data_IF_644425313330
#
_entry.id   IF_644425313330
#
_cell.length_a   1.000
_cell.length_b   1.000
_cell.length_c   1.000
_cell.angle_alpha   90.00
_cell.angle_beta   90.00
_cell.angle_gamma   90.00
#
_symmetry.space_group_name_H-M   'P 1'
#
loop_
_entity.id
_entity.type
_entity.pdbx_description
1 polymer ?
#
# COMPACT_ATOMS: atom_id res chain seq x y z
N UNK A 1 -9.63 -7.89 -2.22
CA UNK A 1 -9.94 -7.03 -2.15
C UNK A 1 -10.11 -6.23 -0.61
N UNK A 2 -9.68 -5.10 -0.58
CA UNK A 2 -9.41 -3.93 0.80
C UNK A 2 -10.50 -2.86 0.74
N UNK A 3 -10.87 -2.60 1.76
CA UNK A 3 -12.04 -1.81 1.64
C UNK A 3 -11.16 -0.40 1.79
N UNK A 4 -11.71 1.41 1.15
CA UNK A 4 -10.95 2.38 1.04
C UNK A 4 -11.60 2.71 2.48
N UNK A 5 -10.81 3.43 3.10
CA UNK A 5 -11.16 4.26 4.33
C UNK A 5 -12.36 5.07 3.98
N UNK A 6 -12.40 5.72 2.70
CA UNK A 6 -13.37 6.80 2.59
C UNK A 6 -13.70 6.49 1.01
N UNK A 7 -15.02 5.88 0.46
CA UNK A 7 -15.66 5.60 -0.87
C UNK A 7 -15.30 7.44 -1.88
N UNK A 8 -14.45 6.84 -2.90
CA UNK A 8 -13.91 8.21 -3.82
C UNK A 8 -15.01 7.94 -4.91
N UNK A 9 -15.89 8.84 -5.63
CA UNK A 9 -16.44 8.77 -6.90
C UNK A 9 -15.30 8.87 -7.71
N UNK A 10 -15.50 7.93 -8.97
CA UNK A 10 -14.62 8.70 -10.12
C UNK A 10 -15.23 9.03 -11.55
N UNK A 11 -16.29 8.91 -11.83
CA UNK A 11 -17.34 9.22 -12.80
C UNK A 11 -18.11 9.35 -12.39
N UNK A 12 -19.69 10.61 -12.53
CA UNK A 12 -20.52 10.76 -12.07
C UNK A 12 -21.90 9.66 -12.22
N UNK A 13 -22.20 9.14 -10.81
CA UNK A 13 -22.67 7.64 -10.39
C UNK A 13 -21.64 6.46 -10.26
N UNK A 14 -20.48 6.24 -10.50
CA UNK A 14 -19.66 5.54 -10.05
C UNK A 14 -18.65 5.79 -8.92
N UNK A 15 -19.11 5.28 -7.89
CA UNK A 15 -18.25 5.06 -6.87
C UNK A 15 -17.45 4.20 -6.47
N UNK A 16 -15.95 3.85 -6.42
CA UNK A 16 -15.85 2.86 -5.38
C UNK A 16 -15.28 2.59 -4.55
N UNK A 17 -15.55 2.04 -3.56
CA UNK A 17 -15.39 1.52 -2.66
C UNK A 17 -14.42 0.54 -1.76
N UNK A 18 -13.79 -0.38 -3.41
CA UNK A 18 -12.70 -1.43 -2.69
C UNK A 18 -11.60 -1.54 -3.55
N UNK A 19 -10.64 -1.80 -3.05
CA UNK A 19 -9.49 -1.63 -3.86
C UNK A 19 -8.54 -3.05 -4.04
N UNK A 20 -8.67 -3.57 -5.56
CA UNK A 20 -8.03 -4.93 -5.88
C UNK A 20 -6.70 -5.32 -4.77
N UNK A 21 -5.80 -6.19 -4.46
CA UNK A 21 -4.78 -6.50 -3.66
C UNK A 21 -4.32 -7.59 -4.52
N UNK A 22 -2.78 -7.52 -4.96
CA UNK A 22 -2.02 -8.38 -5.43
C UNK A 22 -1.51 -8.98 -4.10
N UNK A 23 -1.50 -10.27 -4.16
CA UNK A 23 -1.05 -11.55 -3.32
C UNK A 23 0.84 -11.72 -3.64
N UNK A 24 1.43 -10.96 -3.60
CA UNK A 24 2.98 -11.42 -4.19
C UNK A 24 3.43 -12.90 -4.05
N UNK A 25 2.74 -13.32 -2.45
CA UNK A 25 3.54 -15.23 -2.67
C UNK A 25 2.88 -16.06 -3.56
N UNK A 26 1.67 -15.46 -4.30
CA UNK A 26 0.89 -16.29 -5.22
C UNK A 26 0.34 -15.66 -6.36
N UNK A 27 1.70 -14.63 -6.76
CA UNK A 27 1.71 -13.84 -7.96
C UNK A 27 2.77 -15.07 -8.79
N UNK A 28 2.75 -15.16 -9.69
CA UNK A 28 3.11 -16.02 -11.24
C UNK A 28 4.13 -14.93 -11.53
N UNK A 29 4.13 -13.51 -11.74
CA UNK A 29 4.96 -12.78 -12.57
C UNK A 29 4.64 -12.88 -13.88
N UNK A 30 3.42 -13.05 -14.52
CA UNK A 30 2.55 -13.08 -15.53
C UNK A 30 2.44 -11.94 -16.50
N UNK A 31 2.41 -10.68 -16.17
CA UNK A 31 2.66 -9.54 -16.78
C UNK A 31 1.11 -9.49 -16.92
N UNK A 32 0.31 -10.02 -16.99
CA UNK A 32 -1.02 -9.61 -18.06
C UNK A 32 -1.43 -8.84 -16.91
N UNK A 33 -1.59 -8.23 -15.89
CA UNK A 33 -2.07 -7.18 -15.14
C UNK A 33 -1.55 -5.60 -16.12
N UNK A 34 -0.37 -5.95 -15.79
CA UNK A 34 0.75 -4.72 -16.27
C UNK A 34 0.14 -4.29 -17.95
N UNK A 35 0.62 -5.35 -18.31
CA UNK A 35 0.42 -5.70 -19.91
C UNK A 35 -0.98 -4.42 -20.48
N UNK A 36 -1.82 -4.96 -19.82
CA UNK A 36 -3.35 -5.05 -20.55
C UNK A 36 -3.93 -4.61 -19.53
N UNK A 37 -3.22 -3.57 -18.75
CA UNK A 37 -4.12 -2.59 -17.85
C UNK A 37 -5.24 -1.94 -18.39
N UNK A 38 -6.62 -1.85 -17.87
CA UNK A 38 -7.69 -1.75 -18.48
C UNK A 38 -7.64 -0.26 -18.40
N UNK A 39 -7.37 0.30 -16.96
CA UNK A 39 -7.32 2.08 -17.00
C UNK A 39 -5.92 2.27 -17.60
N UNK A 40 -4.92 1.87 -18.03
CA UNK A 40 -3.85 2.55 -18.27
C UNK A 40 -4.35 2.56 -20.12
N UNK A 41 -4.85 1.55 -20.66
CA UNK A 41 -5.69 1.49 -22.12
C UNK A 41 -6.80 2.13 -22.23
N UNK A 42 -7.59 2.44 -21.14
CA UNK A 42 -9.09 3.79 -21.37
C UNK A 42 -8.51 5.02 -20.65
N UNK A 43 -7.75 5.51 -20.23
CA UNK A 43 -7.58 6.54 -19.60
C UNK A 43 -6.13 6.81 -19.57
N UNK A 44 -4.95 6.58 -19.67
CA UNK A 44 -3.81 6.67 -20.09
C UNK A 44 -3.29 6.70 -18.35
N UNK A 45 -4.11 6.60 -17.44
CA UNK A 45 -4.17 6.41 -15.62
C UNK A 45 -3.10 5.11 -15.33
N UNK A 46 -2.46 4.77 -14.54
CA UNK A 46 -1.36 3.76 -13.63
C UNK A 46 -3.29 3.26 -12.98
N UNK A 47 -3.58 1.92 -12.73
CA UNK A 47 -4.43 1.37 -12.19
C UNK A 47 -3.62 0.95 -10.59
N UNK A 48 -4.27 0.19 -9.96
CA UNK A 48 -4.07 0.30 -8.44
C UNK A 48 -3.23 -1.14 -8.07
N UNK A 49 -2.94 -1.89 -8.48
CA UNK A 49 -2.13 -3.02 -8.45
C UNK A 49 -0.96 -3.52 -9.42
N UNK A 50 0.05 -2.28 -9.18
CA UNK A 50 1.38 -2.64 -10.20
C UNK A 50 1.96 -3.22 -9.46
N UNK A 51 2.91 -3.82 -9.34
CA UNK A 51 4.14 -4.67 -8.91
C UNK A 51 5.50 -3.98 -9.25
N UNK A 52 5.07 -3.27 -10.29
CA UNK A 52 6.20 -2.76 -11.35
C UNK A 52 5.59 -1.37 -11.91
N UNK A 53 5.78 -0.19 -11.93
CA UNK A 53 5.60 0.86 -12.80
C UNK A 53 4.51 0.70 -13.85
N UNK A 54 3.72 1.38 -13.97
CA UNK A 54 2.82 1.22 -15.43
C UNK A 54 2.17 2.59 -15.79
N UNK A 55 2.70 3.11 -17.22
CA UNK A 55 2.68 4.55 -17.43
C UNK A 55 4.02 5.53 -17.21
N UNK A 56 3.41 6.51 -16.99
CA UNK A 56 4.10 7.48 -16.81
C UNK A 56 3.91 7.88 -15.31
N UNK A 57 4.68 7.67 -14.26
CA UNK A 57 4.84 7.64 -12.77
C UNK A 57 4.92 9.22 -12.71
N UNK A 58 3.96 9.87 -12.70
CA UNK A 58 4.08 11.51 -11.44
C UNK A 58 3.60 11.67 -10.31
N UNK A 59 4.34 11.50 -9.42
CA UNK A 59 4.05 10.86 -8.14
C UNK A 59 4.85 12.48 -7.15
N UNK A 60 4.51 13.45 -6.54
CA UNK A 60 4.74 14.31 -5.81
C UNK A 60 5.23 13.83 -3.98
N UNK A 61 6.36 13.34 -3.74
CA UNK A 61 7.19 12.98 -2.88
C UNK A 61 6.28 14.02 -1.51
N UNK A 62 6.52 15.12 -1.83
CA UNK A 62 5.79 16.15 -0.50
C UNK A 62 4.71 15.67 0.39
N UNK A 63 3.67 15.51 -1.24
CA UNK A 63 2.34 15.11 -0.59
C UNK A 63 2.12 13.63 0.13
N UNK A 64 3.38 12.75 -0.16
CA UNK A 64 2.97 11.70 0.14
C UNK A 64 3.36 11.47 1.57
N UNK A 65 4.75 12.28 2.17
CA UNK A 65 5.22 12.20 3.18
C UNK A 65 4.40 12.85 4.25
N UNK A 66 3.83 13.51 3.55
CA UNK A 66 2.19 14.67 4.54
C UNK A 66 1.05 13.44 4.84
N UNK A 67 1.02 12.43 4.13
CA UNK A 67 0.32 11.19 4.76
C UNK A 67 0.52 11.03 6.16
N UNK A 68 -0.50 10.75 7.26
CA UNK A 68 -0.46 9.80 8.02
C UNK A 68 -0.04 8.53 7.89
N UNK A 69 1.48 7.57 8.10
CA UNK A 69 1.84 6.46 8.40
C UNK A 69 0.50 5.85 9.60
N UNK A 70 -0.07 5.39 9.01
CA UNK A 70 -1.22 4.44 9.80
C UNK A 70 -0.65 3.19 10.40
N UNK A 71 0.19 3.09 11.24
CA UNK A 71 0.78 1.95 12.11
C UNK A 71 -0.25 1.12 12.87
N UNK A 72 -0.90 -0.30 12.68
CA UNK A 72 -1.56 -1.13 13.57
C UNK A 72 -1.79 -0.38 15.00
N UNK A 73 -2.21 -0.78 15.82
CA UNK A 73 -2.43 -0.75 16.63
C UNK A 73 -1.35 -1.83 17.70
N UNK A 74 -1.69 -3.12 17.13
CA UNK A 74 -0.92 -4.20 17.26
C UNK A 74 0.42 -4.15 17.29
N UNK A 75 0.74 -3.51 15.93
CA UNK A 75 2.00 -3.33 15.73
C UNK A 75 3.26 -2.23 16.50
N UNK A 76 1.93 -1.08 16.60
CA UNK A 76 2.24 -0.21 18.27
C UNK A 76 3.11 -0.79 19.41
N UNK A 77 1.94 -1.33 19.76
CA UNK A 77 1.89 -2.41 21.38
C UNK A 77 3.36 -3.44 21.18
N UNK A 78 3.64 -3.98 19.84
CA UNK A 78 4.64 -4.93 19.61
C UNK A 78 5.92 -4.23 19.80
N UNK A 79 6.32 -2.88 19.00
CA UNK A 79 7.00 -1.96 19.54
C UNK A 79 7.42 -1.68 20.50
N UNK A 80 6.61 -1.63 20.90
CA UNK A 80 6.56 -0.73 22.36
C UNK A 80 7.43 -1.25 23.49
N UNK A 81 6.35 -2.95 23.51
CA UNK A 81 7.20 -4.14 24.14
C UNK A 81 8.53 -4.14 24.02
N UNK A 82 8.93 -4.24 22.55
CA UNK A 82 10.75 -4.59 22.56
C UNK A 82 11.36 -3.38 22.77
N UNK A 83 11.06 -2.41 22.92
CA UNK A 83 11.75 -0.96 23.33
C UNK A 83 12.00 -1.03 24.33
N UNK A 84 11.07 -1.34 25.33
CA UNK A 84 11.20 -1.40 26.66
C UNK A 84 11.82 -2.98 27.33
N UNK A 85 12.37 -3.43 26.35
CA UNK A 85 13.09 -5.06 26.51
C UNK A 85 14.21 -4.07 27.25
N UNK A 86 15.01 -4.53 28.29
CA UNK A 86 16.26 -3.88 28.62
C UNK A 86 17.17 -5.24 29.21
N UNK A 87 16.27 -6.46 28.43
CA UNK A 87 17.26 -7.97 29.02
C UNK A 87 18.15 -7.69 28.46
N UNK A 88 18.66 -7.03 26.99
CA UNK A 88 20.12 -6.70 26.30
C UNK A 88 20.99 -5.77 27.13
N UNK A 89 20.43 -4.68 28.05
CA UNK A 89 21.42 -3.95 28.54
C UNK A 89 21.81 -4.44 30.10
N UNK A 90 20.87 -5.43 30.21
CA UNK A 90 21.15 -6.22 31.50
C UNK A 90 22.41 -7.15 31.99
N UNK A 91 22.10 -8.02 30.97
CA UNK A 91 23.06 -9.08 30.21
C UNK A 91 24.58 -8.07 29.90
N UNK A 92 24.92 -7.05 29.60
CA UNK A 92 26.27 -6.07 29.74
C UNK A 92 26.61 -5.71 30.92
N UNK A 93 26.32 -6.06 32.22
CA UNK A 93 26.43 -5.29 33.30
C UNK A 93 27.00 -6.30 34.40
N UNK A 94 26.10 -7.90 34.00
CA UNK A 94 27.08 -8.93 34.46
C UNK A 94 28.57 -9.25 33.75
#
# INVERSE_FOLDING_TARGET
MVDLDEPVEIIEGMTKTQLPVLHSEKCVNCYYCHDFCPLYALFGEAGTIHPNDVGEVDSDISQLLEKPVKISEDKIAFISQYLADNTILRKRRE
#
